data_IF_516508638921
#
_entry.id   IF_516508638921
#
_cell.length_a   1.000
_cell.length_b   1.000
_cell.length_c   1.000
_cell.angle_alpha   90.00
_cell.angle_beta   90.00
_cell.angle_gamma   90.00
#
_symmetry.space_group_name_H-M   'P 1'
#
loop_
_entity.id
_entity.type
_entity.pdbx_description
1 polymer ?
#
# COMPACT_ATOMS: atom_id res chain seq x y z
N UNK A 1 15.31 2.12 -14.64
CA UNK A 1 16.94 2.89 -14.73
C UNK A 1 18.05 1.88 -14.25
N UNK A 2 19.20 1.98 -15.19
CA UNK A 2 20.65 0.80 -15.15
C UNK A 2 21.75 2.02 -14.59
N UNK A 3 21.56 2.69 -13.73
CA UNK A 3 23.13 3.40 -13.44
C UNK A 3 23.74 2.57 -12.58
N UNK A 4 24.74 1.95 -13.28
CA UNK A 4 25.49 1.45 -12.13
C UNK A 4 26.92 2.23 -12.46
N UNK A 5 27.31 2.86 -10.91
CA UNK A 5 28.13 3.93 -10.95
C UNK A 5 29.48 3.10 -10.85
N UNK A 6 29.98 3.25 -11.76
CA UNK A 6 31.42 2.57 -12.10
C UNK A 6 32.56 2.85 -10.76
N UNK A 7 33.05 1.78 -10.11
CA UNK A 7 33.81 1.80 -9.20
C UNK A 7 35.29 2.36 -9.40
N UNK A 8 35.96 2.09 -11.07
CA UNK A 8 37.27 2.79 -11.20
C UNK A 8 36.81 4.28 -11.13
N UNK A 9 35.72 5.34 -12.17
CA UNK A 9 35.47 6.33 -12.09
C UNK A 9 35.24 7.35 -10.97
N UNK A 10 34.69 6.29 -9.19
CA UNK A 10 34.78 6.91 -8.03
C UNK A 10 35.99 7.34 -7.27
N UNK A 11 36.88 6.44 -7.98
CA UNK A 11 38.08 6.58 -7.18
C UNK A 11 38.92 7.89 -8.04
N UNK A 12 38.75 8.08 -8.97
CA UNK A 12 39.06 9.48 -9.93
C UNK A 12 38.45 10.99 -9.55
N UNK A 13 37.51 10.46 -8.70
CA UNK A 13 36.67 11.48 -8.02
C UNK A 13 36.17 13.15 -9.12
N UNK A 14 35.79 12.42 -9.94
CA UNK A 14 35.39 13.28 -11.23
C UNK A 14 34.21 14.04 -11.18
N UNK A 15 34.44 15.24 -11.71
CA UNK A 15 32.96 15.97 -12.02
C UNK A 15 31.53 15.42 -12.28
N UNK A 16 32.12 14.29 -13.23
CA UNK A 16 30.99 13.49 -14.09
C UNK A 16 30.88 12.62 -12.86
N UNK A 17 31.64 11.91 -12.58
CA UNK A 17 31.09 11.01 -11.07
C UNK A 17 30.40 11.83 -9.53
N UNK A 18 30.79 13.02 -9.68
CA UNK A 18 30.26 13.40 -8.80
C UNK A 18 28.23 14.14 -9.22
N UNK A 19 28.37 14.35 -10.63
CA UNK A 19 27.19 14.80 -11.05
C UNK A 19 26.04 13.12 -10.88
N UNK A 20 26.92 12.12 -11.34
CA UNK A 20 26.14 10.88 -11.27
C UNK A 20 25.54 10.67 -9.99
N UNK A 21 26.44 10.68 -9.06
CA UNK A 21 26.13 10.22 -7.97
C UNK A 21 24.61 11.35 -6.99
N UNK A 22 25.04 12.60 -7.38
CA UNK A 22 23.58 13.38 -7.21
C UNK A 22 22.36 13.51 -8.07
N UNK A 23 22.66 12.79 -9.04
CA UNK A 23 21.16 12.36 -9.82
C UNK A 23 20.61 10.90 -9.43
N UNK A 24 21.65 10.05 -8.57
CA UNK A 24 21.11 8.84 -7.85
C UNK A 24 21.19 9.05 -7.18
N UNK A 25 21.33 9.93 -5.83
CA UNK A 25 20.69 10.28 -4.51
C UNK A 25 19.01 11.28 -5.09
N UNK A 26 18.99 11.81 -5.84
CA UNK A 26 18.00 12.46 -6.05
C UNK A 26 16.78 11.66 -6.36
N UNK A 27 17.27 10.88 -7.12
CA UNK A 27 16.28 9.36 -7.30
C UNK A 27 16.15 8.76 -5.91
N UNK A 28 16.59 8.34 -5.26
CA UNK A 28 16.66 7.45 -3.94
C UNK A 28 15.43 8.45 -2.81
N UNK A 29 15.76 9.91 -2.83
CA UNK A 29 14.91 10.94 -2.16
C UNK A 29 13.66 11.03 -2.89
N UNK A 30 13.29 10.79 -4.10
CA UNK A 30 12.16 10.79 -4.37
C UNK A 30 11.31 9.44 -4.52
N UNK A 31 12.29 8.44 -5.04
CA UNK A 31 11.76 7.32 -4.42
C UNK A 31 11.39 6.85 -2.96
N UNK A 32 11.96 7.61 -1.90
CA UNK A 32 11.45 7.69 -0.51
C UNK A 32 10.10 8.20 -0.28
N UNK A 33 9.55 9.29 -1.03
CA UNK A 33 8.57 10.27 -0.82
C UNK A 33 7.63 9.06 -1.82
N UNK A 34 7.49 9.16 -2.51
CA UNK A 34 6.80 8.01 -3.45
C UNK A 34 6.44 6.78 -2.50
N UNK A 35 7.28 6.37 -1.81
CA UNK A 35 6.67 4.58 -0.92
C UNK A 35 6.29 5.27 0.15
N UNK A 36 6.49 6.52 1.23
CA UNK A 36 6.50 7.04 2.21
C UNK A 36 4.65 7.14 1.84
N UNK A 37 4.58 8.16 0.51
CA UNK A 37 3.11 8.07 0.36
C UNK A 37 2.19 7.37 0.20
N UNK A 38 2.67 6.17 -0.37
CA UNK A 38 2.24 4.99 -0.37
C UNK A 38 1.40 4.30 0.35
N UNK A 39 2.59 4.09 1.15
CA UNK A 39 1.96 3.43 2.78
C UNK A 39 0.95 4.71 3.33
N UNK A 40 1.42 5.53 3.11
CA UNK A 40 -0.14 6.73 3.84
C UNK A 40 -1.82 6.31 3.50
N UNK A 41 -1.53 6.16 2.14
CA UNK A 41 -2.90 5.86 1.07
C UNK A 41 -3.30 4.32 1.43
N UNK A 42 -2.19 3.42 1.70
CA UNK A 42 -2.90 2.20 2.23
C UNK A 42 -3.49 2.07 3.57
N UNK A 43 -2.66 2.95 4.41
CA UNK A 43 -2.99 3.26 5.68
C UNK A 43 -4.72 3.44 5.38
N UNK A 44 -4.77 4.53 4.71
CA UNK A 44 -6.22 5.58 4.90
C UNK A 44 -7.34 4.58 4.26
N UNK A 45 -7.28 3.71 3.24
CA UNK A 45 -7.98 3.03 2.65
C UNK A 45 -8.15 2.03 3.44
N UNK A 46 -6.99 1.30 4.41
CA UNK A 46 -7.82 -0.05 5.56
C UNK A 46 -8.63 0.42 6.38
N UNK A 47 -8.20 1.82 6.98
CA UNK A 47 -8.96 2.28 7.87
C UNK A 47 -10.42 3.01 7.90
N UNK A 48 -10.80 3.44 6.08
CA UNK A 48 -11.55 3.67 5.76
C UNK A 48 -12.71 2.51 5.45
N UNK A 49 -12.19 1.18 4.90
CA UNK A 49 -12.75 -0.29 4.95
C UNK A 49 -13.25 -0.75 5.95
N UNK A 50 -12.13 -0.72 6.82
CA UNK A 50 -12.66 -1.19 8.64
C UNK A 50 -13.42 -0.30 9.25
N UNK A 51 -13.70 0.95 8.83
CA UNK A 51 -14.98 1.49 9.47
C UNK A 51 -16.06 1.28 8.29
N UNK A 52 -16.42 0.79 7.18
CA UNK A 52 -17.27 0.31 6.17
C UNK A 52 -18.16 -1.09 6.98
N UNK A 53 -16.91 -1.95 7.42
CA UNK A 53 -16.90 -3.11 7.89
C UNK A 53 -17.60 -3.41 8.89
N UNK A 54 -17.70 -2.48 9.89
CA UNK A 54 -18.02 -2.00 10.75
C UNK A 54 -19.59 -1.52 11.19
N UNK A 55 -19.87 -0.84 9.94
CA UNK A 55 -21.33 -0.20 9.89
C UNK A 55 -21.83 -1.43 8.95
N UNK A 56 -21.61 -2.16 8.47
CA UNK A 56 -22.26 -3.41 7.78
C UNK A 56 -22.06 -4.25 8.62
N UNK A 57 -21.35 -4.78 9.86
CA UNK A 57 -21.88 -5.30 10.53
C UNK A 57 -22.53 -5.27 11.48
N UNK A 58 -23.07 -3.82 12.07
CA UNK A 58 -24.08 -3.39 12.47
C UNK A 58 -25.03 -3.73 11.64
N UNK A 59 -25.45 -3.29 10.18
CA UNK A 59 -26.82 -3.39 9.27
C UNK A 59 -27.22 -5.43 9.38
N UNK A 60 -26.07 -5.53 9.64
CA UNK A 60 -26.46 -7.31 9.42
C UNK A 60 -27.22 -7.78 10.74
N UNK A 61 -26.40 -7.19 11.46
CA UNK A 61 -27.08 -7.61 13.16
C UNK A 61 -28.23 -7.41 13.01
N UNK A 62 -28.89 -5.89 12.56
CA UNK A 62 -30.64 -5.56 12.14
C UNK A 62 -31.31 -6.52 11.82
N UNK A 63 -30.95 -7.47 10.21
CA UNK A 63 -31.24 -8.21 9.59
C UNK A 63 -31.75 -9.45 10.23
N UNK A 64 -30.42 -9.97 11.28
CA UNK A 64 -31.11 -11.13 12.35
C UNK A 64 -32.07 -10.49 13.48
N UNK A 65 -32.15 -9.78 14.02
CA UNK A 65 -33.05 -8.98 14.46
C UNK A 65 -34.53 -8.94 14.20
N UNK A 66 -34.46 -8.96 12.92
CA UNK A 66 -35.56 -8.58 12.31
C UNK A 66 -35.89 -10.51 11.95
N UNK A 67 -35.43 -10.91 11.36
CA UNK A 67 -35.13 -12.48 11.10
C UNK A 67 -35.63 -13.47 12.96
N UNK A 68 -35.21 -12.59 13.34
CA UNK A 68 -35.63 -13.32 14.77
C UNK A 68 -37.41 -13.51 14.97
N UNK A 69 -37.65 -11.67 14.64
CA UNK A 69 -38.87 -11.12 15.14
C UNK A 69 -40.15 -11.60 14.43
N UNK A 70 -39.46 -12.36 12.88
CA UNK A 70 -40.51 -12.79 11.87
C UNK A 70 -40.48 -14.68 12.02
N UNK A 71 -39.95 -15.03 13.22
CA UNK A 71 -40.11 -16.32 13.30
C UNK A 71 -41.19 -17.40 13.18
N UNK A 72 -42.31 -16.62 12.87
CA UNK A 72 -43.60 -17.24 12.73
C UNK A 72 -43.83 -17.42 10.93
N UNK A 73 -42.98 -16.91 10.41
CA UNK A 73 -43.13 -17.03 9.04
C UNK A 73 -41.49 -17.55 8.46
N UNK A 74 -41.60 -18.96 8.18
CA UNK A 74 -40.03 -19.97 7.58
C UNK A 74 -39.74 -19.31 6.51
N UNK A 75 -40.34 -18.88 5.17
CA UNK A 75 -39.62 -18.54 4.66
C UNK A 75 -38.61 -16.98 4.83
N UNK A 76 -39.96 -15.70 5.06
CA UNK A 76 -38.94 -14.80 5.45
C UNK A 76 -37.91 -15.07 6.38
N UNK A 77 -38.26 -15.76 7.76
CA UNK A 77 -36.65 -16.12 8.56
C UNK A 77 -35.52 -16.44 8.01
N UNK A 78 -36.23 -17.62 7.00
CA UNK A 78 -34.46 -18.05 6.52
C UNK A 78 -34.04 -17.28 5.20
N UNK A 79 -34.97 -16.77 4.53
CA UNK A 79 -34.53 -15.68 3.40
C UNK A 79 -33.30 -14.63 4.00
N UNK A 80 -33.93 -14.07 5.37
CA UNK A 80 -33.50 -13.19 5.96
C UNK A 80 -32.00 -13.30 6.39
N UNK A 81 -31.77 -14.77 7.41
CA UNK A 81 -30.75 -15.42 7.86
C UNK A 81 -30.12 -15.46 6.89
N UNK A 82 -30.16 -16.34 5.75
CA UNK A 82 -29.41 -16.62 5.01
C UNK A 82 -28.75 -15.07 3.70
N UNK A 83 -29.74 -13.93 3.70
CA UNK A 83 -29.29 -13.11 3.42
C UNK A 83 -27.90 -11.80 4.94
N UNK A 84 -28.02 -11.93 5.67
CA UNK A 84 -27.95 -11.75 6.90
C UNK A 84 -26.04 -12.77 6.99
N UNK A 85 -26.38 -13.37 6.67
CA UNK A 85 -24.98 -14.95 6.68
C UNK A 85 -23.98 -14.43 5.13
N UNK A 86 -24.39 -14.45 4.26
CA UNK A 86 -23.56 -13.65 3.17
C UNK A 86 -22.88 -12.35 3.27
N UNK A 87 -23.60 -11.74 3.69
CA UNK A 87 -23.06 -10.38 4.29
C UNK A 87 -21.70 -10.13 5.33
N UNK A 88 -22.50 -11.07 6.08
CA UNK A 88 -21.35 -11.87 7.30
C UNK A 88 -19.96 -12.16 6.57
N UNK A 89 -20.05 -13.04 5.66
CA UNK A 89 -19.22 -13.81 4.50
C UNK A 89 -17.92 -12.58 3.77
N UNK A 90 -18.89 -11.38 3.18
CA UNK A 90 -18.04 -10.16 3.33
C UNK A 90 -17.22 -9.48 4.04
N UNK A 91 -18.39 -9.12 4.51
CA UNK A 91 -16.88 -8.88 6.24
C UNK A 91 -15.49 -9.37 6.63
N UNK A 92 -15.84 -10.89 6.60
CA UNK A 92 -14.86 -11.93 7.11
C UNK A 92 -13.98 -11.46 6.14
N UNK A 93 -14.26 -11.53 4.47
CA UNK A 93 -13.58 -11.20 3.36
C UNK A 93 -12.77 -10.06 3.46
N UNK A 94 -13.49 -9.20 3.31
CA UNK A 94 -12.51 -7.40 3.47
C UNK A 94 -11.69 -7.74 5.02
N UNK A 95 -11.74 -7.99 5.99
CA UNK A 95 -11.32 -8.30 7.56
C UNK A 95 -10.05 -8.82 6.61
N UNK A 96 -9.96 -10.30 6.04
CA UNK A 96 -8.33 -10.62 5.87
C UNK A 96 -7.93 -10.14 4.63
N UNK A 97 -8.11 -9.31 3.76
CA UNK A 97 -8.23 -8.21 3.03
C UNK A 97 -7.19 -6.97 3.50
N UNK A 98 -7.61 -6.55 4.04
CA UNK A 98 -6.70 -5.33 4.82
C UNK A 98 -6.37 -5.66 5.20
N UNK A 99 -6.17 -7.10 6.61
CA UNK A 99 -4.69 -7.43 7.41
C UNK A 99 -4.13 -8.21 6.43
N UNK A 100 -3.92 -8.36 5.08
CA UNK A 100 -3.42 -9.01 4.31
C UNK A 100 -2.37 -7.80 3.37
N UNK A 101 -3.25 -6.65 3.32
CA UNK A 101 -2.30 -5.74 2.70
C UNK A 101 -1.78 -4.22 3.60
N UNK A 102 -2.38 -4.73 5.18
CA UNK A 102 -1.30 -4.39 6.74
C UNK A 102 -0.15 -5.17 6.54
N UNK A 103 -0.03 -6.23 6.43
CA UNK A 103 1.28 -7.21 5.98
C UNK A 103 2.39 -6.60 4.91
N UNK A 104 1.38 -6.89 3.58
CA UNK A 104 2.28 -6.72 2.39
C UNK A 104 2.76 -5.49 2.20
N UNK A 105 1.57 -4.65 2.22
CA UNK A 105 2.35 -3.01 2.12
C UNK A 105 2.47 -2.26 2.82
N UNK A 106 1.99 -1.95 4.25
CA UNK A 106 2.43 -1.07 5.01
C UNK A 106 3.71 -1.82 5.65
N UNK A 107 3.76 -2.94 6.38
CA UNK A 107 5.03 -3.40 6.69
C UNK A 107 6.29 -3.38 6.16
N UNK A 108 6.08 -4.06 5.26
CA UNK A 108 7.08 -4.15 4.41
C UNK A 108 7.51 -2.99 3.85
N UNK A 109 7.17 -2.28 3.28
CA UNK A 109 7.40 -1.15 2.95
C UNK A 109 7.73 -0.09 3.77
N UNK A 110 7.43 -0.18 4.81
CA UNK A 110 8.10 0.75 6.27
C UNK A 110 8.76 0.03 7.01
N UNK A 111 9.66 -0.93 6.49
CA UNK A 111 10.57 -1.89 7.02
C UNK A 111 11.68 -1.63 6.49
N UNK A 112 11.29 -1.32 4.88
CA UNK A 112 12.69 -1.22 3.78
C UNK A 112 12.80 0.68 3.93
N UNK A 113 11.72 1.48 4.07
CA UNK A 113 11.95 2.91 4.76
C UNK A 113 13.01 3.12 5.63
N UNK A 114 12.92 2.30 6.48
CA UNK A 114 13.29 2.73 8.15
C UNK A 114 14.64 1.91 8.10
N UNK A 115 14.89 0.48 7.53
CA UNK A 115 15.85 -0.07 7.40
C UNK A 115 16.75 -0.07 6.35
N UNK A 116 16.83 0.18 5.09
CA UNK A 116 17.60 0.17 4.08
C UNK A 116 18.00 1.48 3.33
N UNK A 117 16.64 2.32 3.44
CA UNK A 117 16.74 3.53 2.92
C UNK A 117 17.76 4.37 4.09
N UNK A 118 17.36 4.12 5.39
CA UNK A 118 18.25 4.66 6.78
C UNK A 118 19.64 4.34 6.13
N UNK A 119 20.00 3.13 6.32
CA UNK A 119 21.63 2.65 6.39
C UNK A 119 22.46 3.38 4.87
N UNK A 120 21.55 3.48 3.76
CA UNK A 120 21.94 4.21 3.17
C UNK A 120 22.45 6.16 3.04
N UNK A 121 21.48 6.39 3.91
CA UNK A 121 21.35 7.71 3.77
C UNK A 121 22.70 7.92 5.39
N UNK A 122 22.81 7.14 6.21
CA UNK A 122 23.98 6.85 7.22
C UNK A 122 25.52 6.39 6.28
N UNK A 123 25.38 5.73 5.14
CA UNK A 123 26.49 5.62 4.48
C UNK A 123 26.52 7.29 3.59
N UNK A 124 25.97 8.03 2.74
CA UNK A 124 26.07 9.16 2.48
C UNK A 124 26.57 10.07 3.42
N UNK A 125 26.48 10.16 4.53
CA UNK A 125 26.52 11.16 5.58
C UNK A 125 28.11 10.92 6.27
N UNK A 126 28.75 9.49 5.75
CA UNK A 126 30.36 9.52 6.24
C UNK A 126 30.90 9.66 4.52
N UNK A 127 30.39 9.50 3.70
CA UNK A 127 30.51 10.03 2.16
C UNK A 127 30.70 11.43 1.93
N UNK A 128 30.04 12.42 2.45
CA UNK A 128 30.10 13.59 2.50
C UNK A 128 31.10 14.63 3.79
N UNK A 129 31.02 13.73 4.76
CA UNK A 129 32.03 13.90 5.85
C UNK A 129 33.53 13.99 4.54
N UNK A 130 33.90 12.42 5.09
CA UNK A 130 35.15 12.24 4.64
C UNK A 130 35.64 13.04 3.56
N UNK A 131 34.80 13.22 2.29
CA UNK A 131 35.39 14.22 1.07
C UNK A 131 35.02 15.71 1.70
N UNK A 132 34.91 16.42 2.34
CA UNK A 132 34.74 17.25 3.09
C UNK A 132 36.37 17.36 3.97
N UNK A 133 36.55 16.93 4.50
CA UNK A 133 37.78 16.04 4.81
C UNK A 133 38.95 16.06 3.85
N UNK A 134 38.76 15.61 3.00
CA UNK A 134 39.86 15.37 1.46
C UNK A 134 40.19 16.58 0.96
N UNK A 135 38.93 17.30 0.83
CA UNK A 135 38.96 18.89 0.28
C UNK A 135 39.87 19.68 1.22
N UNK A 136 39.53 20.10 2.37
CA UNK A 136 40.33 20.63 3.63
C UNK A 136 41.61 20.37 3.61
N UNK A 137 42.14 19.02 3.29
CA UNK A 137 43.32 18.69 3.82
C UNK A 137 44.18 18.38 2.32
N UNK A 138 43.22 18.74 1.14
CA UNK A 138 44.03 19.51 -0.21
C UNK A 138 44.27 20.83 0.15
N UNK A 139 43.45 21.68 0.72
CA UNK A 139 43.74 23.03 0.99
C UNK A 139 44.89 23.36 1.72
N UNK A 140 44.72 22.55 2.65
CA UNK A 140 46.06 22.63 3.86
C UNK A 140 47.08 22.16 3.27
N UNK A 141 47.21 20.96 2.34
CA UNK A 141 48.51 20.81 2.02
C UNK A 141 48.86 21.78 0.81
N UNK A 142 47.97 22.51 0.33
CA UNK A 142 48.66 23.53 -1.15
C UNK A 142 48.99 24.75 -0.73
N UNK A 143 48.77 24.87 0.70
CA UNK A 143 49.33 26.45 1.45
C UNK A 143 50.34 25.83 2.30
N UNK A 144 50.54 24.99 2.31
CA UNK A 144 51.72 24.70 3.19
C UNK A 144 52.73 25.22 3.22
N UNK A 145 53.41 25.99 4.16
CA UNK A 145 54.75 27.31 3.51
C UNK A 145 56.02 26.36 3.27
N UNK A 146 56.69 26.51 2.13
CA UNK A 146 57.58 25.22 1.41
C UNK A 146 58.95 25.41 2.52
N UNK A 147 59.11 26.86 2.99
CA UNK A 147 59.96 26.44 3.85
C UNK A 147 60.26 25.90 5.17
N UNK A 148 59.30 25.34 5.40
CA UNK A 148 59.05 24.37 6.54
C UNK A 148 58.74 23.11 6.55
N UNK A 149 60.18 22.36 6.28
CA UNK A 149 59.90 21.59 5.98
C UNK A 149 58.99 20.25 6.77
N UNK A 150 58.90 20.25 8.39
CA UNK A 150 58.00 20.21 8.96
C UNK A 150 56.50 19.83 8.59
N UNK A 151 56.06 21.21 8.41
CA UNK A 151 54.85 21.65 8.45
C UNK A 151 54.01 21.05 6.97
N UNK A 152 55.14 20.77 6.25
CA UNK A 152 54.75 20.78 4.58
C UNK A 152 54.59 18.79 4.90
N UNK A 153 55.39 18.25 5.49
CA UNK A 153 55.66 16.57 5.68
C UNK A 153 54.41 16.12 6.78
N UNK A 154 53.86 17.14 7.59
CA UNK A 154 53.01 16.77 8.63
C UNK A 154 51.05 17.24 7.23
N UNK A 155 51.18 17.86 6.68
CA UNK A 155 50.09 18.23 5.52
C UNK A 155 49.93 17.02 4.61
N UNK A 156 51.29 16.73 4.30
CA UNK A 156 51.56 16.12 3.04
C UNK A 156 50.74 14.49 4.10
N UNK A 157 51.64 14.07 5.34
CA UNK A 157 51.12 12.72 5.78
C UNK A 157 49.18 12.92 6.09
N UNK A 158 48.82 14.03 6.42
CA UNK A 158 47.22 13.75 6.89
C UNK A 158 46.77 14.09 5.34
N UNK A 159 47.13 14.14 4.13
CA UNK A 159 46.34 14.39 3.19
C UNK A 159 46.45 13.01 2.36
N UNK A 160 47.16 12.41 2.33
CA UNK A 160 47.73 10.64 2.31
C UNK A 160 46.62 9.99 2.95
N UNK A 161 46.53 10.13 4.30
CA UNK A 161 45.75 9.69 5.25
C UNK A 161 44.10 9.64 4.75
N UNK A 162 43.79 11.04 4.60
CA UNK A 162 42.77 11.30 4.41
C UNK A 162 42.42 10.77 3.13
N UNK A 163 43.07 11.02 1.99
CA UNK A 163 42.86 10.09 0.47
C UNK A 163 42.95 8.70 0.65
N UNK A 164 43.33 8.09 1.69
CA UNK A 164 43.46 6.30 1.30
C UNK A 164 42.14 6.05 2.44
N UNK A 165 41.51 6.80 3.31
CA UNK A 165 40.03 6.98 4.01
C UNK A 165 38.81 7.36 2.63
N UNK A 166 39.00 8.00 2.12
CA UNK A 166 38.29 8.18 0.91
C UNK A 166 37.76 7.28 0.41
N UNK A 167 38.78 6.65 -0.67
CA UNK A 167 38.73 5.31 -1.25
C UNK A 167 38.00 4.38 -0.63
N UNK A 168 38.38 3.70 0.37
CA UNK A 168 37.53 2.94 1.17
C UNK A 168 35.99 3.05 1.48
N UNK A 169 35.97 4.87 2.10
CA UNK A 169 34.15 4.82 1.94
C UNK A 169 33.49 5.46 0.78
N UNK A 170 34.17 5.64 -0.23
CA UNK A 170 33.56 6.04 -1.74
C UNK A 170 33.19 4.90 -2.29
N UNK A 171 34.09 3.77 -2.09
CA UNK A 171 33.53 2.39 -2.85
C UNK A 171 32.67 2.06 -2.13
N UNK A 172 32.27 1.84 -0.54
CA UNK A 172 31.76 1.51 -0.01
C UNK A 172 29.93 2.07 -0.39
N UNK A 173 30.10 3.37 -0.50
CA UNK A 173 29.20 4.31 -0.60
C UNK A 173 29.02 3.81 -2.61
N UNK A 174 29.13 3.85 -3.22
CA UNK A 174 28.83 3.59 -4.38
C UNK A 174 28.62 2.20 -4.42
N UNK A 175 28.73 1.22 -3.82
CA UNK A 175 28.43 -0.44 -3.40
C UNK A 175 26.88 0.04 -2.67
N UNK A 176 26.84 0.50 -1.96
CA UNK A 176 24.90 0.78 -1.46
C UNK A 176 24.28 1.12 -2.52
N UNK A 177 24.82 2.38 -3.41
CA UNK A 177 23.81 2.96 -4.64
C UNK A 177 23.85 1.72 -5.29
N UNK A 178 25.07 1.10 -5.80
CA UNK A 178 24.74 -0.25 -7.23
C UNK A 178 23.74 -1.22 -6.28
N UNK A 179 23.97 -1.69 -5.04
CA UNK A 179 22.94 -2.19 -4.37
C UNK A 179 21.37 -1.86 -4.27
N UNK A 180 21.09 -0.70 -3.94
CA UNK A 180 20.01 0.24 -4.00
C UNK A 180 19.19 0.22 -5.33
N UNK A 181 20.00 0.29 -6.39
CA UNK A 181 19.54 0.47 -7.94
C UNK A 181 19.25 -0.97 -8.33
N UNK A 182 19.90 -1.79 -7.85
CA UNK A 182 19.74 -3.41 -7.75
C UNK A 182 18.79 -3.80 -6.83
N UNK A 183 18.01 -2.92 -6.02
CA UNK A 183 17.11 -3.84 -5.07
C UNK A 183 15.28 -3.80 -5.40
N UNK A 184 15.41 -3.89 -7.48
CA UNK A 184 14.99 -4.78 -7.66
C UNK A 184 13.67 -6.09 -7.02
N UNK A 185 14.60 -6.99 -6.13
CA UNK A 185 13.96 -8.19 -5.46
C UNK A 185 13.63 -7.43 -4.55
N UNK A 186 13.05 -6.48 -4.28
CA UNK A 186 12.33 -6.02 -3.03
C UNK A 186 10.83 -5.38 -3.76
N UNK A 187 11.04 -4.72 -5.52
CA UNK A 187 9.76 -4.76 -6.25
C UNK A 187 9.25 -5.85 -6.37
N UNK A 188 10.42 -7.11 -6.52
CA UNK A 188 9.88 -8.86 -6.64
C UNK A 188 9.52 -9.16 -6.08
N UNK A 189 9.40 -9.05 -4.76
CA UNK A 189 8.62 -9.63 -3.47
C UNK A 189 7.42 -8.89 -3.38
N UNK A 190 7.39 -7.77 -3.35
CA UNK A 190 6.01 -6.80 -3.43
C UNK A 190 5.10 -6.72 -4.48
N UNK A 191 5.44 -7.60 -5.80
CA UNK A 191 5.07 -7.48 -7.13
C UNK A 191 4.46 -9.22 -6.38
N UNK A 192 5.34 -10.13 -6.54
CA UNK A 192 4.82 -11.68 -6.27
C UNK A 192 3.97 -11.31 -4.85
N UNK A 193 3.67 -10.90 -4.07
CA UNK A 193 2.58 -10.81 -2.60
C UNK A 193 1.28 -9.97 -3.12
N UNK A 194 1.92 -8.98 -4.00
CA UNK A 194 0.83 -7.82 -4.91
C UNK A 194 0.03 -9.02 -5.73
N UNK A 195 0.77 -9.29 -6.96
CA UNK A 195 0.66 -11.06 -7.86
C UNK A 195 -0.74 -11.93 -7.12
N UNK A 196 0.23 -12.10 -6.13
CA UNK A 196 -1.34 -13.31 -5.08
C UNK A 196 -2.19 -12.47 -4.29
N UNK A 197 -1.95 -11.94 -4.16
CA UNK A 197 -3.31 -10.32 -3.46
C UNK A 197 -4.06 -9.88 -4.82
N UNK A 198 -3.50 -9.80 -6.10
CA UNK A 198 -4.70 -9.86 -6.96
C UNK A 198 -5.17 -11.19 -7.41
N UNK A 199 -4.37 -12.12 -7.44
CA UNK A 199 -5.37 -13.66 -7.91
C UNK A 199 -6.22 -13.83 -6.76
N UNK A 200 -6.28 -13.57 -5.91
CA UNK A 200 -6.84 -14.40 -4.23
C UNK A 200 -8.22 -13.21 -4.25
N UNK A 201 -7.77 -11.89 -4.92
CA UNK A 201 -8.78 -10.95 -4.33
C UNK A 201 -9.88 -10.87 -5.82
N UNK A 202 -9.09 -11.28 -7.13
CA UNK A 202 -9.75 -11.80 -8.38
C UNK A 202 -10.80 -12.96 -8.54
N UNK A 203 -10.28 -14.31 -7.83
CA UNK A 203 -11.07 -15.39 -7.55
C UNK A 203 -12.31 -14.82 -6.26
N UNK A 204 -11.87 -14.11 -5.37
CA UNK A 204 -12.97 -14.07 -4.19
C UNK A 204 -13.77 -13.20 -4.84
N UNK A 205 -13.66 -11.98 -5.94
CA UNK A 205 -14.08 -11.32 -6.67
C UNK A 205 -15.62 -12.04 -7.47
N UNK A 206 -15.07 -13.12 -8.51
CA UNK A 206 -15.45 -14.17 -9.08
C UNK A 206 -16.90 -14.87 -8.45
N UNK A 207 -16.52 -15.42 -7.01
CA UNK A 207 -17.28 -15.81 -5.95
C UNK A 207 -18.57 -14.64 -5.38
N UNK A 208 -17.89 -13.55 -5.20
CA UNK A 208 -19.18 -12.53 -5.23
C UNK A 208 -19.79 -12.36 -5.67
N UNK A 209 -19.59 -12.20 -7.02
CA UNK A 209 -20.44 -11.50 -8.41
C UNK A 209 -21.56 -12.62 -8.41
N UNK A 210 -20.65 -13.99 -8.57
CA UNK A 210 -21.81 -15.28 -8.37
C UNK A 210 -22.93 -15.05 -7.50
N UNK A 211 -22.56 -14.68 -6.19
CA UNK A 211 -23.40 -14.43 -4.96
C UNK A 211 -24.02 -13.60 -5.14
N UNK A 212 -23.71 -12.66 -4.84
CA UNK A 212 -24.31 -11.49 -5.70
C UNK A 212 -25.64 -11.54 -6.70
N UNK A 213 -25.03 -11.98 -7.15
CA UNK A 213 -26.38 -12.49 -8.64
C UNK A 213 -27.24 -13.45 -8.24
N UNK A 214 -27.03 -14.61 -7.38
CA UNK A 214 -27.86 -15.35 -6.36
C UNK A 214 -28.82 -14.44 -5.82
N UNK A 215 -28.11 -13.95 -4.79
CA UNK A 215 -29.25 -12.88 -3.68
C UNK A 215 -30.10 -12.37 -4.92
N UNK A 216 -29.44 -11.42 -5.54
CA UNK A 216 -30.68 -10.52 -6.89
C UNK A 216 -31.60 -11.32 -6.60
N UNK A 217 -31.16 -12.61 -7.74
CA UNK A 217 -32.55 -13.34 -8.29
C UNK A 217 -33.74 -14.20 -6.54
N UNK A 218 -33.12 -14.01 -5.84
CA UNK A 218 -33.69 -14.42 -4.90
C UNK A 218 -34.79 -13.39 -3.78
N UNK A 219 -34.08 -12.15 -4.19
CA UNK A 219 -34.93 -10.99 -3.70
C UNK A 219 -35.64 -10.61 -4.18
N UNK A 220 -35.89 -11.17 -5.92
CA UNK A 220 -36.80 -10.84 -7.20
C UNK A 220 -37.79 -11.88 -6.56
N UNK A 221 -37.24 -12.94 -6.31
CA UNK A 221 -38.24 -13.99 -6.27
C UNK A 221 -38.82 -13.93 -5.18
N UNK A 222 -38.92 -13.23 -3.95
CA UNK A 222 -39.18 -12.75 -2.46
C UNK A 222 -40.46 -11.63 -2.56
N UNK A 223 -39.61 -10.66 -3.28
CA UNK A 223 -40.80 -9.55 -3.85
C UNK A 223 -41.75 -10.17 -4.99
N UNK A 224 -41.37 -11.01 -5.62
CA UNK A 224 -42.75 -11.29 -6.20
C UNK A 224 -43.43 -12.31 -5.46
N UNK A 225 -43.12 -13.15 -4.47
CA UNK A 225 -43.94 -13.99 -3.51
C UNK A 225 -44.60 -13.06 -2.97
N UNK A 226 -44.30 -11.94 -2.33
CA UNK A 226 -44.92 -10.84 -1.49
C UNK A 226 -46.27 -10.37 -2.24
N UNK A 227 -45.39 -9.83 -3.84
CA UNK A 227 -46.84 -9.59 -4.48
C UNK A 227 -47.86 -10.31 -5.21
N UNK A 228 -47.35 -11.45 -5.02
CA UNK A 228 -48.56 -12.61 -5.43
C UNK A 228 -49.18 -13.52 -4.25
N UNK A 229 -48.62 -13.05 -3.15
CA UNK A 229 -49.44 -13.90 -1.68
C UNK A 229 -49.78 -12.76 -0.85
N UNK A 230 -50.05 -11.80 -1.11
CA UNK A 230 -50.48 -10.47 -0.49
C UNK A 230 -51.37 -9.35 -1.01
N UNK A 231 -52.22 -10.30 -1.84
CA UNK A 231 -53.83 -9.55 -2.34
C UNK A 231 -54.57 -10.11 -1.62
N UNK A 232 -54.63 -11.05 -0.86
CA UNK A 232 -55.83 -11.66 -0.23
C UNK A 232 -56.06 -11.24 1.29
N UNK A 233 -55.01 -10.85 2.23
CA UNK A 233 -54.88 -10.31 3.40
C UNK A 233 -55.09 -8.85 3.67
N UNK A 234 -54.97 -8.14 2.49
CA UNK A 234 -55.67 -6.38 2.28
C UNK A 234 -57.27 -6.11 1.49
N UNK A 235 -57.65 -7.36 1.35
CA UNK A 235 -59.20 -7.52 0.56
C UNK A 235 -60.12 -7.10 1.81
N UNK A 236 -60.03 -7.79 2.97
CA UNK A 236 -60.70 -7.38 4.42
C UNK A 236 -60.84 -5.94 4.74
N UNK A 237 -59.56 -5.28 4.43
CA UNK A 237 -59.78 -3.96 5.14
C UNK A 237 -59.45 -2.37 4.13
N UNK A 238 -59.65 -2.73 3.15
CA UNK A 238 -59.69 -1.39 1.92
C UNK A 238 -60.42 -1.52 1.02
N UNK A 239 -61.69 -0.81 0.53
CA UNK A 239 -62.19 -0.95 -0.60
C UNK A 239 -62.18 -0.78 -1.68
N UNK A 240 -62.88 -0.90 -2.53
CA UNK A 240 -62.38 -0.79 -4.26
C UNK A 240 -61.32 -0.21 -4.53
N UNK A 241 -61.74 1.27 -4.00
CA UNK A 241 -60.98 2.41 -4.45
C UNK A 241 -59.77 2.33 -4.21
N UNK A 242 -59.23 1.53 -3.65
CA UNK A 242 -57.90 1.73 -2.98
C UNK A 242 -57.13 0.52 -4.14
N UNK A 243 -57.64 -0.37 -4.44
CA UNK A 243 -56.82 -1.27 -5.02
C UNK A 243 -56.50 -1.11 -6.82
N UNK A 244 -57.37 -0.02 -7.02
CA UNK A 244 -56.41 0.52 -8.37
C UNK A 244 -55.39 1.56 -8.60
N UNK A 245 -55.57 2.67 -7.26
CA UNK A 245 -54.27 3.24 -6.80
C UNK A 245 -52.83 2.37 -6.56
N UNK A 246 -52.96 1.34 -6.14
CA UNK A 246 -51.58 0.25 -6.20
C UNK A 246 -51.49 -0.78 -7.17
N UNK A 247 -52.06 -0.90 -7.62
CA UNK A 247 -51.92 -1.66 -9.54
C UNK A 247 -50.98 -0.15 -10.51
N UNK A 248 -51.66 0.69 -9.97
CA UNK A 248 -51.00 1.74 -11.19
C UNK A 248 -49.61 2.65 -10.72
N UNK A 249 -49.60 2.23 -9.41
CA UNK A 249 -48.10 2.51 -8.42
C UNK A 249 -46.99 1.76 -9.41
N UNK A 250 -47.36 0.39 -9.33
CA UNK A 250 -46.14 -0.87 -9.66
C UNK A 250 -46.49 -0.86 -10.73
N UNK A 251 -47.09 -0.77 -12.09
CA UNK A 251 -46.71 -0.46 -13.45
C UNK A 251 -45.71 0.82 -14.05
N UNK A 252 -45.47 1.48 -12.50
CA UNK A 252 -44.08 2.54 -12.71
C UNK A 252 -43.00 2.80 -12.23
N UNK A 253 -42.88 1.20 -11.37
CA UNK A 253 -41.56 0.71 -11.04
C UNK A 253 -41.16 -0.66 -12.01
N UNK A 254 -42.09 -1.48 -12.59
CA UNK A 254 -41.11 -2.56 -13.38
C UNK A 254 -41.61 -2.32 -14.49
N UNK A 255 -41.28 -1.21 -15.20
CA UNK A 255 -41.06 -0.38 -16.67
C UNK A 255 -39.61 -0.03 -16.61
#
# INVERSE_FOLDING_TARGET
>A
MKITVDFEECLKDSPRFRATIEEAEGDVCELESKLDKLVKLCIGMIDAGKAYNTANRQFVNGIQELAQQSAKDDVIESSLNKFAENLQEMINYHTILFDQAQRSIKSQLQTFIREDLRKFKEAKKQFDKVSEEKEAALSKNAQAPRNKQHEVEEATSILIATRKCFRHIVLDYVLQINVLHELQPLMKQLTGQLDQLVIDSAKERKDMEMKHSTIQHKVQELLQTLVTHKPLAMAHYTGPENICCLQRQMSFYCG
#
